data_IF_981252256118
#
_entry.id   IF_981252256118
#
_cell.length_a   1.000
_cell.length_b   1.000
_cell.length_c   1.000
_cell.angle_alpha   90.00
_cell.angle_beta   90.00
_cell.angle_gamma   90.00
#
_symmetry.space_group_name_H-M   'P 1'
#
loop_
_entity.id
_entity.type
_entity.pdbx_description
1 polymer ?
#
# COMPACT_ATOMS: atom_id res chain seq x y z
N UNK A 1 -1.60 -45.45 35.52
CA UNK A 1 -2.06 -44.25 35.30
C UNK A 1 -1.73 -43.49 34.13
N UNK A 2 -2.45 -43.09 33.26
CA UNK A 2 -1.92 -42.24 31.59
C UNK A 2 -1.92 -40.90 31.98
N UNK A 3 -0.69 -40.43 32.21
CA UNK A 3 -0.51 -38.88 32.26
C UNK A 3 -1.46 -37.73 30.86
N UNK A 4 -2.37 -37.90 30.99
CA UNK A 4 -2.73 -36.66 30.33
C UNK A 4 -2.23 -35.32 30.15
N UNK A 5 -1.59 -35.30 28.96
CA UNK A 5 -0.60 -34.43 28.73
C UNK A 5 -1.89 -33.21 28.41
N UNK A 6 -2.04 -31.70 29.39
CA UNK A 6 -2.48 -30.82 29.42
C UNK A 6 -2.20 -30.44 27.93
N UNK A 7 -2.64 -30.02 26.89
CA UNK A 7 -2.90 -29.46 25.71
C UNK A 7 -2.42 -27.62 25.82
N UNK A 8 -1.32 -26.77 25.90
CA UNK A 8 -1.47 -25.80 26.35
C UNK A 8 -2.11 -25.09 24.87
N UNK A 9 -3.35 -24.15 24.93
CA UNK A 9 -3.81 -23.73 23.79
C UNK A 9 -3.18 -22.21 23.67
N UNK A 10 -1.91 -22.88 22.71
CA UNK A 10 -1.46 -20.95 22.25
C UNK A 10 -2.65 -19.83 21.62
N UNK A 11 -2.53 -18.98 22.05
CA UNK A 11 -3.38 -18.03 22.15
C UNK A 11 -2.64 -17.63 20.84
N UNK A 12 -3.24 -17.03 19.61
CA UNK A 12 -3.21 -16.64 18.35
C UNK A 12 -2.57 -14.93 18.49
N UNK A 13 -1.27 -14.95 18.04
CA UNK A 13 -0.92 -13.75 18.01
C UNK A 13 -1.62 -12.35 17.14
N UNK A 14 -2.16 -13.04 16.14
CA UNK A 14 -3.30 -12.55 15.27
C UNK A 14 -4.28 -13.06 14.51
N UNK A 15 -5.25 -12.38 14.40
CA UNK A 15 -6.20 -13.31 12.78
C UNK A 15 -5.94 -13.98 11.98
N UNK A 16 -7.02 -15.16 12.19
CA UNK A 16 -6.50 -16.15 10.96
C UNK A 16 -6.77 -15.26 9.58
N UNK A 17 -6.43 -16.18 8.12
CA UNK A 17 -7.18 -15.47 6.96
C UNK A 17 -8.68 -15.31 6.96
N UNK A 18 -9.18 -16.25 7.50
CA UNK A 18 -10.63 -16.28 7.48
C UNK A 18 -11.28 -15.71 8.08
N UNK A 19 -10.72 -14.97 9.66
CA UNK A 19 -11.01 -13.74 10.32
C UNK A 19 -10.82 -12.58 9.85
N UNK A 20 -9.63 -12.71 8.98
CA UNK A 20 -9.45 -11.30 8.25
C UNK A 20 -10.44 -10.63 7.36
N UNK A 21 -10.83 -12.15 6.15
CA UNK A 21 -11.98 -11.71 5.35
C UNK A 21 -13.10 -11.98 5.77
N UNK A 22 -13.77 -12.19 7.09
CA UNK A 22 -15.16 -12.05 7.48
C UNK A 22 -14.77 -10.38 7.90
N UNK A 23 -14.00 -10.19 9.04
CA UNK A 23 -14.18 -8.65 9.25
C UNK A 23 -13.97 -7.37 8.21
N UNK A 24 -13.31 -7.86 7.12
CA UNK A 24 -13.27 -6.88 6.07
C UNK A 24 -14.80 -7.00 5.22
N UNK A 25 -15.13 -8.08 4.83
CA UNK A 25 -16.83 -8.13 4.12
C UNK A 25 -17.71 -7.57 4.81
N UNK A 26 -17.50 -7.74 6.54
CA UNK A 26 -18.61 -7.60 7.08
C UNK A 26 -18.74 -6.43 8.10
N UNK A 27 -17.43 -5.33 7.43
CA UNK A 27 -17.14 -4.07 7.38
C UNK A 27 -18.44 -3.08 6.96
N UNK A 28 -18.86 -2.03 7.89
CA UNK A 28 -19.57 -1.14 7.91
C UNK A 28 -19.27 -0.12 8.41
N UNK A 29 -18.42 1.03 7.10
CA UNK A 29 -17.65 2.19 7.60
C UNK A 29 -19.25 3.21 8.39
N UNK A 30 -18.58 3.95 9.22
CA UNK A 30 -19.12 4.69 10.10
C UNK A 30 -19.69 6.05 8.82
N UNK A 31 -21.07 6.19 8.77
CA UNK A 31 -21.47 7.19 7.86
C UNK A 31 -21.37 8.82 7.88
N UNK A 32 -20.52 8.63 9.00
CA UNK A 32 -20.45 10.37 9.52
C UNK A 32 -19.26 10.73 8.85
N UNK A 33 -18.35 9.62 8.68
CA UNK A 33 -16.72 9.46 8.46
C UNK A 33 -16.66 9.67 7.12
N UNK A 34 -17.59 9.06 6.42
CA UNK A 34 -17.84 9.10 4.91
C UNK A 34 -16.92 9.66 4.14
N UNK A 35 -17.55 11.51 4.55
CA UNK A 35 -17.16 12.33 3.62
C UNK A 35 -15.43 13.00 3.98
N UNK A 36 -15.17 12.31 5.01
CA UNK A 36 -13.46 12.51 5.56
C UNK A 36 -12.62 11.55 4.86
N UNK A 37 -13.12 9.98 4.68
CA UNK A 37 -12.86 9.16 3.82
C UNK A 37 -12.39 9.65 2.36
N UNK A 38 -13.62 9.58 1.99
CA UNK A 38 -13.77 10.02 0.52
C UNK A 38 -12.36 11.08 -0.14
N UNK A 39 -12.75 11.92 0.71
CA UNK A 39 -11.61 13.64 0.63
C UNK A 39 -9.87 12.70 0.49
N UNK A 40 -10.13 11.94 1.59
CA UNK A 40 -8.71 11.25 1.45
C UNK A 40 -8.38 10.59 0.31
N UNK A 41 -9.19 9.84 0.25
CA UNK A 41 -9.07 8.33 -0.95
C UNK A 41 -9.17 9.73 -2.58
N UNK A 42 -9.46 10.74 -2.83
CA UNK A 42 -9.93 11.89 -3.78
C UNK A 42 -8.33 12.17 -4.30
N UNK A 43 -8.27 13.28 -2.64
CA UNK A 43 -6.66 13.85 -3.18
C UNK A 43 -5.85 13.47 -2.71
N UNK A 44 -5.56 12.30 -1.78
CA UNK A 44 -4.59 11.71 -1.49
C UNK A 44 -4.08 10.67 -1.99
N UNK A 45 -4.73 9.24 -2.40
CA UNK A 45 -4.57 8.34 -2.53
C UNK A 45 -4.86 7.92 -4.26
N UNK A 46 -6.03 8.39 -4.72
CA UNK A 46 -6.29 8.56 -6.40
C UNK A 46 -5.53 9.49 -7.27
N UNK A 47 -5.08 10.62 -6.41
CA UNK A 47 -4.54 11.73 -7.31
C UNK A 47 -3.08 11.35 -7.24
N UNK A 48 -2.06 10.33 -6.08
CA UNK A 48 -1.09 9.97 -6.60
C UNK A 48 -1.14 8.51 -6.95
N UNK A 49 -1.97 8.21 -7.64
CA UNK A 49 -2.19 6.58 -7.84
C UNK A 49 -0.78 6.34 -9.12
N UNK A 50 -0.56 7.06 -9.52
CA UNK A 50 0.52 6.90 -10.54
C UNK A 50 1.87 6.61 -10.17
N UNK A 51 1.99 7.60 -8.71
CA UNK A 51 3.22 7.63 -8.04
C UNK A 51 3.63 6.28 -6.95
N UNK A 52 2.06 5.66 -6.48
CA UNK A 52 2.29 4.62 -5.94
C UNK A 52 2.60 3.38 -6.82
N UNK A 53 2.35 3.09 -8.43
CA UNK A 53 2.41 2.38 -9.34
C UNK A 53 3.74 1.72 -9.80
N UNK A 54 4.19 3.06 -9.90
CA UNK A 54 6.03 3.51 -10.27
C UNK A 54 6.51 2.95 -9.04
N UNK A 55 6.61 3.11 -7.71
CA UNK A 55 7.30 2.26 -6.94
C UNK A 55 6.89 1.24 -6.95
N UNK A 56 5.92 0.78 -6.95
CA UNK A 56 5.05 -1.10 -7.17
C UNK A 56 5.96 -1.60 -8.19
N UNK A 57 6.11 -0.65 -9.67
CA UNK A 57 6.84 -1.25 -10.63
C UNK A 57 8.94 -1.50 -10.59
N UNK A 58 9.28 -0.26 -9.81
CA UNK A 58 10.21 -0.34 -9.45
C UNK A 58 11.17 -1.44 -8.24
N UNK A 59 9.74 -1.45 -7.23
CA UNK A 59 10.53 -2.80 -6.63
C UNK A 59 9.96 -3.84 -7.28
N UNK A 60 9.09 -3.99 -7.93
CA UNK A 60 9.93 -5.35 -8.63
C UNK A 60 10.72 -5.55 -9.73
N UNK A 61 11.84 -4.32 -9.93
CA UNK A 61 12.73 -4.41 -11.21
C UNK A 61 12.33 -4.44 -12.73
N UNK A 62 10.88 -3.45 -12.83
CA UNK A 62 10.26 -3.18 -13.68
C UNK A 62 11.08 -1.83 -13.98
N UNK A 63 12.47 -1.30 -14.22
CA UNK A 63 12.50 -0.15 -14.28
C UNK A 63 12.42 0.77 -15.31
N UNK A 64 11.10 1.23 -14.85
CA UNK A 64 10.19 2.75 -16.04
C UNK A 64 11.08 3.89 -15.54
N UNK A 65 11.88 4.39 -16.27
CA UNK A 65 13.27 5.59 -16.19
C UNK A 65 12.09 6.60 -15.98
N UNK A 66 12.59 7.65 -14.78
CA UNK A 66 12.01 8.79 -14.23
C UNK A 66 11.60 9.77 -15.50
N UNK A 67 10.57 10.21 -15.85
CA UNK A 67 9.92 11.75 -16.35
C UNK A 67 10.63 12.36 -16.20
N UNK A 68 12.08 12.91 -16.76
CA UNK A 68 12.84 13.49 -16.83
C UNK A 68 11.87 14.84 -18.27
N UNK A 69 11.34 15.74 -17.29
CA UNK A 69 10.73 17.25 -18.61
C UNK A 69 11.90 18.03 -18.67
N UNK A 70 12.33 16.94 -19.83
CA UNK A 70 13.34 18.18 -20.62
C UNK A 70 12.11 18.81 -21.21
N UNK A 71 11.73 19.88 -21.02
CA UNK A 71 11.39 21.12 -21.63
C UNK A 71 12.42 21.76 -22.75
N UNK A 72 12.14 20.70 -24.20
CA UNK A 72 12.86 21.40 -25.32
C UNK A 72 11.89 22.58 -26.31
N UNK A 73 12.58 23.48 -26.41
CA UNK A 73 11.44 24.17 -27.11
C UNK A 73 11.47 23.38 -28.49
N UNK A 74 10.25 23.61 -28.61
CA UNK A 74 9.88 23.09 -29.80
C UNK A 74 10.39 24.68 -31.08
N UNK A 75 11.10 23.93 -31.60
CA UNK A 75 11.03 24.46 -33.17
C UNK A 75 10.33 24.28 -34.38
N UNK A 76 9.58 24.40 -34.95
CA UNK A 76 9.50 24.38 -36.61
C UNK A 76 8.32 23.78 -37.04
N UNK A 77 7.22 24.19 -37.43
CA UNK A 77 6.36 23.84 -38.41
C UNK A 77 6.79 23.00 -39.48
N UNK A 78 5.90 21.61 -39.93
CA UNK A 78 6.09 21.34 -41.35
C UNK A 78 4.75 20.77 -41.55
N UNK A 79 4.24 21.34 -43.10
CA UNK A 79 2.97 20.73 -43.27
C UNK A 79 2.91 19.66 -43.72
N UNK A 80 1.56 19.08 -43.49
CA UNK A 80 1.34 17.91 -43.90
C UNK A 80 1.04 17.56 -45.38
N UNK A 81 1.75 16.52 -45.44
CA UNK A 81 1.55 15.77 -46.67
C UNK A 81 1.33 14.72 -46.74
N UNK A 82 0.08 14.28 -47.99
CA UNK A 82 -0.90 13.71 -47.86
C UNK A 82 -0.06 12.13 -47.71
N UNK A 83 -1.34 11.02 -47.33
CA UNK A 83 -0.97 9.68 -47.45
C UNK A 83 -1.04 8.96 -48.28
N UNK A 84 0.11 8.32 -48.63
CA UNK A 84 0.87 7.70 -49.76
C UNK A 84 0.82 6.33 -49.92
N UNK A 85 -0.23 5.87 -50.34
CA UNK A 85 -0.59 3.82 -50.02
C UNK A 85 0.07 3.44 -50.71
N UNK A 86 1.12 3.87 -51.42
CA UNK A 86 2.09 2.91 -51.86
C UNK A 86 3.71 2.35 -51.75
N UNK A 87 3.62 2.13 -50.42
CA UNK A 87 4.74 1.80 -50.14
C UNK A 87 4.29 0.69 -49.33
N UNK A 88 5.18 -1.12 -49.57
CA UNK A 88 5.01 -2.02 -48.76
C UNK A 88 5.36 -1.40 -47.12
N UNK A 89 4.19 -1.87 -45.93
CA UNK A 89 4.48 -1.99 -44.53
C UNK A 89 5.51 -2.97 -44.03
N UNK A 90 6.69 -2.33 -43.56
CA UNK A 90 8.09 -3.01 -43.46
C UNK A 90 7.83 -3.59 -42.04
N UNK A 91 7.71 -4.54 -41.76
CA UNK A 91 7.25 -5.04 -40.15
C UNK A 91 8.46 -4.50 -38.99
N UNK A 92 7.89 -3.56 -39.10
CA UNK A 92 8.47 -3.07 -37.16
C UNK A 92 7.45 -2.44 -36.11
N UNK A 93 6.49 -3.85 -36.18
CA UNK A 93 5.36 -3.13 -35.05
C UNK A 93 5.60 -4.21 -33.76
N UNK A 94 6.69 -4.53 -33.60
CA UNK A 94 7.68 -4.83 -32.59
C UNK A 94 8.05 -4.00 -31.31
N UNK A 95 7.07 -3.04 -31.18
CA UNK A 95 7.11 -1.97 -29.66
C UNK A 95 5.46 -2.51 -29.13
N UNK A 96 5.84 -3.37 -28.62
CA UNK A 96 5.75 -3.03 -26.66
C UNK A 96 4.25 -2.51 -26.50
N UNK A 97 3.22 -3.35 -26.97
CA UNK A 97 2.15 -3.61 -25.97
C UNK A 97 1.84 -4.53 -25.23
N UNK A 98 2.63 -4.44 -23.76
CA UNK A 98 2.28 -5.53 -23.14
C UNK A 98 0.62 -5.37 -22.88
N UNK A 99 -0.03 -6.51 -22.89
CA UNK A 99 -1.39 -6.39 -23.06
C UNK A 99 -1.73 -6.12 -21.38
N UNK A 100 -2.53 -5.27 -20.87
CA UNK A 100 -2.74 -4.72 -19.79
C UNK A 100 -4.02 -5.52 -19.24
N UNK A 101 -4.74 -5.82 -20.59
CA UNK A 101 -5.92 -7.10 -20.00
C UNK A 101 -5.32 -8.24 -19.65
N UNK A 102 -4.02 -9.14 -20.18
CA UNK A 102 -4.11 -10.12 -20.12
C UNK A 102 -2.86 -9.97 -18.56
N UNK A 103 -2.24 -9.28 -18.18
CA UNK A 103 -1.71 -8.69 -16.60
C UNK A 103 -3.00 -8.74 -16.18
N UNK A 104 -3.85 -7.83 -16.23
CA UNK A 104 -5.18 -7.94 -15.39
C UNK A 104 -5.83 -9.35 -15.19
N UNK A 105 -5.91 -9.62 -16.07
CA UNK A 105 -6.41 -11.26 -15.93
C UNK A 105 -5.81 -12.25 -15.25
N UNK A 106 -4.06 -12.50 -15.34
CA UNK A 106 -3.25 -12.95 -14.64
C UNK A 106 -3.29 -12.70 -13.50
N UNK A 107 -3.00 -11.34 -12.80
CA UNK A 107 -3.06 -10.56 -11.47
C UNK A 107 -5.12 -11.27 -11.00
N UNK A 108 -5.94 -10.83 -11.71
CA UNK A 108 -6.85 -11.44 -11.16
C UNK A 108 -7.46 -13.37 -11.00
N UNK A 109 -6.95 -14.03 -11.56
CA UNK A 109 -6.88 -15.29 -11.24
C UNK A 109 -5.92 -15.89 -10.05
N UNK A 110 -4.62 -15.28 -10.38
CA UNK A 110 -3.19 -15.73 -9.01
C UNK A 110 -2.65 -15.18 -8.29
N UNK A 111 -3.43 -13.71 -7.79
CA UNK A 111 -3.03 -12.75 -7.44
C UNK A 111 -1.60 -12.11 -8.26
N UNK A 112 -1.87 -10.55 -7.89
CA UNK A 112 -0.13 -10.12 -8.41
C UNK A 112 0.95 -10.74 -7.70
N UNK A 113 2.12 -10.71 -8.45
CA UNK A 113 3.61 -11.18 -7.30
C UNK A 113 3.98 -9.63 -6.94
N UNK A 114 3.32 -8.55 -7.57
CA UNK A 114 3.96 -7.22 -7.57
C UNK A 114 2.82 -6.70 -6.33
N UNK A 115 3.89 -5.72 -5.64
CA UNK A 115 3.12 -4.88 -4.21
C UNK A 115 1.56 -4.16 -5.05
N UNK A 116 0.54 -4.03 -4.59
CA UNK A 116 -0.60 -3.30 -5.08
C UNK A 116 -0.34 -2.09 -4.54
N UNK A 117 -0.78 -0.91 -5.82
CA UNK A 117 -0.18 0.65 -5.04
C UNK A 117 -1.14 1.10 -4.25
N UNK A 118 -2.28 0.45 -4.11
CA UNK A 118 -3.24 0.77 -3.27
C UNK A 118 -2.77 0.08 -1.75
N UNK A 119 -1.50 -0.78 -1.63
CA UNK A 119 -0.67 -1.25 -0.05
C UNK A 119 -0.05 -0.30 0.32
N UNK A 120 0.50 0.48 -0.62
CA UNK A 120 1.77 1.41 -0.71
C UNK A 120 1.03 3.04 0.04
N UNK A 121 -0.28 3.54 -0.72
CA UNK A 121 -0.63 4.34 -0.64
C UNK A 121 -1.17 4.30 0.79
N UNK A 122 -2.11 2.95 1.03
CA UNK A 122 -2.51 2.52 2.71
C UNK A 122 -0.80 2.61 3.96
N UNK A 123 -0.30 2.20 3.42
CA UNK A 123 1.42 2.64 4.35
C UNK A 123 1.64 3.39 4.41
N UNK A 124 1.36 4.51 3.19
CA UNK A 124 2.20 6.07 3.39
C UNK A 124 1.45 6.66 4.42
N UNK A 125 -0.21 5.88 4.18
CA UNK A 125 -0.84 7.09 5.18
C UNK A 125 -0.54 6.92 6.38
N UNK A 126 -0.87 5.33 7.25
CA UNK A 126 -0.15 4.73 8.38
C UNK A 126 1.40 5.37 9.04
N UNK A 127 2.14 5.99 7.73
CA UNK A 127 3.31 5.93 8.51
C UNK A 127 3.60 7.81 8.53
N UNK A 128 3.39 8.29 7.54
CA UNK A 128 3.29 9.87 7.09
C UNK A 128 2.45 10.76 6.75
N UNK A 129 1.15 9.80 7.29
CA UNK A 129 -0.54 11.08 6.75
C UNK A 129 -0.04 11.47 5.08
N UNK A 130 0.05 10.56 4.41
CA UNK A 130 0.38 11.10 3.15
C UNK A 130 1.66 11.89 3.07
N UNK A 131 2.21 12.62 3.72
CA UNK A 131 3.22 13.57 3.84
C UNK A 131 4.83 13.17 2.91
N UNK A 132 4.44 13.67 1.39
CA UNK A 132 5.66 12.66 0.21
C UNK A 132 6.95 13.58 0.96
N UNK A 133 6.94 14.04 2.21
CA UNK A 133 8.31 15.16 2.42
C UNK A 133 8.95 14.19 3.50
N UNK A 134 8.44 12.82 3.91
CA UNK A 134 8.79 12.15 5.23
C UNK A 134 8.79 10.53 4.65
N UNK A 135 10.18 10.02 5.24
CA UNK A 135 10.95 8.50 4.82
C UNK A 135 9.32 7.74 4.86
N UNK A 136 9.17 6.75 4.23
CA UNK A 136 7.68 5.84 4.30
C UNK A 136 8.58 4.59 5.16
N UNK A 137 9.73 4.90 5.90
CA UNK A 137 10.11 3.64 6.79
C UNK A 137 9.78 4.10 8.04
N UNK A 138 9.67 5.10 8.67
CA UNK A 138 9.35 5.32 10.14
C UNK A 138 9.02 7.44 10.04
N UNK A 139 8.40 7.91 8.99
CA UNK A 139 8.39 9.00 8.65
C UNK A 139 9.13 10.23 9.32
N UNK A 140 10.51 10.26 9.14
CA UNK A 140 11.17 11.04 9.62
C UNK A 140 12.07 11.64 8.44
N UNK A 141 12.07 13.25 8.27
CA UNK A 141 12.38 13.92 7.13
C UNK A 141 13.09 13.65 6.05
N UNK A 142 12.91 13.70 4.55
CA UNK A 142 13.49 13.29 3.75
C UNK A 142 15.06 13.92 3.13
N UNK A 143 15.24 14.96 4.10
CA UNK A 143 16.39 16.17 3.83
C UNK A 143 17.52 15.52 5.20
N UNK A 144 17.50 14.50 5.59
CA UNK A 144 18.18 13.62 6.24
C UNK A 144 18.49 11.84 5.85
N UNK A 145 19.12 11.08 6.58
CA UNK A 145 18.96 9.62 6.70
C UNK A 145 17.89 9.61 8.23
N UNK A 146 17.42 8.46 8.18
CA UNK A 146 16.28 8.18 9.23
C UNK A 146 17.46 7.90 10.40
N UNK A 147 16.73 8.41 11.60
CA UNK A 147 17.17 8.46 12.96
C UNK A 147 16.49 7.78 13.98
N UNK A 148 15.13 7.79 13.47
CA UNK A 148 14.48 6.60 14.00
C UNK A 148 14.64 5.30 13.88
N UNK A 149 14.29 4.20 14.20
CA UNK A 149 14.29 2.74 13.64
C UNK A 149 13.67 2.64 12.51
N UNK A 150 14.37 1.70 11.59
CA UNK A 150 15.39 1.67 10.72
C UNK A 150 15.92 2.77 10.82
N UNK A 151 17.20 3.09 11.78
CA UNK A 151 18.41 4.37 11.20
C UNK A 151 19.27 3.75 10.23
N UNK A 152 19.73 5.14 9.32
CA UNK A 152 20.14 5.16 8.27
C UNK A 152 19.98 4.62 7.21
N UNK A 153 18.98 4.97 6.74
CA UNK A 153 18.36 4.92 5.59
C UNK A 153 17.69 6.11 5.15
N UNK A 154 17.27 6.19 3.54
CA UNK A 154 17.75 4.86 2.16
C UNK A 154 18.82 4.64 1.56
N UNK A 155 18.95 3.36 1.87
CA UNK A 155 20.43 2.78 0.74
C UNK A 155 20.58 3.29 -0.60
N UNK A 156 20.57 4.49 -1.06
CA UNK A 156 20.31 4.56 -2.62
C UNK A 156 21.77 5.34 -2.96
N UNK A 157 22.76 4.96 -2.98
CA UNK A 157 24.09 5.52 -4.08
C UNK A 157 24.49 7.11 -3.69
N UNK A 158 23.51 7.92 -3.03
CA UNK A 158 23.86 9.23 -2.83
C UNK A 158 23.66 9.67 -1.28
N UNK A 159 24.26 10.96 -0.57
CA UNK A 159 23.55 11.72 -0.18
C UNK A 159 22.22 12.21 0.05
N UNK A 160 21.52 12.80 1.05
CA UNK A 160 20.19 13.77 1.08
C UNK A 160 20.49 14.80 0.38
N UNK A 161 19.41 15.49 -0.02
CA UNK A 161 17.82 15.66 0.16
C UNK A 161 17.42 13.95 -0.72
N UNK A 162 17.02 13.02 -0.19
CA UNK A 162 16.05 11.87 -1.06
C UNK A 162 14.92 11.98 -1.67
N UNK A 163 14.22 11.79 -2.60
CA UNK A 163 12.59 11.27 -2.87
C UNK A 163 12.00 10.61 -2.11
N UNK A 164 10.38 10.50 -2.19
CA UNK A 164 9.71 10.17 -1.53
C UNK A 164 9.92 8.17 -2.20
N UNK A 165 9.75 8.54 -3.67
CA UNK A 165 9.71 6.92 -4.24
C UNK A 165 11.40 6.62 -4.11
N UNK A 166 12.75 6.80 -3.81
CA UNK A 166 13.67 6.19 -3.11
C UNK A 166 13.59 5.62 -2.14
N UNK A 167 13.14 6.85 -0.84
CA UNK A 167 12.83 6.01 0.60
C UNK A 167 11.52 4.49 0.49
N UNK A 168 10.90 4.84 -0.47
CA UNK A 168 9.85 3.99 -0.37
C UNK A 168 10.22 2.90 -0.92
N UNK A 169 11.25 2.61 -1.94
CA UNK A 169 11.85 1.28 -2.71
C UNK A 169 12.83 0.57 -2.01
N UNK A 170 13.25 1.57 -0.79
CA UNK A 170 14.39 1.06 0.09
C UNK A 170 13.76 0.47 1.00
N UNK A 171 12.71 0.99 1.70
CA UNK A 171 11.50 0.26 2.64
C UNK A 171 10.85 -0.93 2.05
N UNK A 172 10.35 -0.95 1.28
CA UNK A 172 9.63 -2.08 0.73
C UNK A 172 10.43 -3.05 0.67
N UNK A 173 11.71 -3.23 -0.03
CA UNK A 173 12.59 -3.89 0.06
C UNK A 173 13.26 -4.41 1.37
N UNK A 174 13.51 -3.51 2.30
CA UNK A 174 14.16 -3.79 3.84
C UNK A 174 13.06 -4.70 4.19
N UNK A 175 11.65 -4.51 4.34
CA UNK A 175 11.03 -4.74 4.95
C UNK A 175 10.30 -5.89 3.89
N UNK A 176 11.21 -6.60 3.09
CA UNK A 176 11.13 -7.93 2.01
C UNK A 176 9.93 -8.13 1.51
N UNK A 177 9.00 -7.22 1.70
CA UNK A 177 7.56 -7.31 0.60
C UNK A 177 7.68 -7.70 -0.94
N UNK A 178 8.66 -7.22 -0.95
CA UNK A 178 9.17 -7.72 -2.85
C UNK A 178 9.44 -9.11 -3.14
N UNK A 179 9.47 -10.23 -1.50
CA UNK A 179 9.25 -11.15 -1.90
C UNK A 179 8.21 -11.99 -2.00
N UNK A 180 7.16 -11.34 -1.20
CA UNK A 180 5.94 -11.98 -1.32
C UNK A 180 4.70 -12.22 -3.35
N UNK A 181 4.98 -13.51 -2.87
CA UNK A 181 4.03 -13.77 -4.13
C UNK A 181 2.27 -13.61 -4.52
N UNK A 182 1.90 -13.51 -2.93
CA UNK A 182 0.59 -13.26 -3.16
C UNK A 182 0.00 -12.57 -2.33
N UNK A 183 -0.49 -11.35 -2.84
CA UNK A 183 -1.56 -9.92 -2.47
C UNK A 183 -2.82 -9.94 -2.22
N UNK A 184 -3.47 -11.25 -1.82
CA UNK A 184 -4.59 -11.32 -1.00
C UNK A 184 -4.87 -10.55 0.03
N UNK A 185 -6.62 -10.34 0.61
CA UNK A 185 -7.16 -9.67 1.06
C UNK A 185 -6.24 -10.03 2.20
N UNK A 186 -6.02 -11.24 3.04
CA UNK A 186 -5.43 -11.41 4.10
C UNK A 186 -3.62 -10.77 4.55
N UNK A 187 -3.42 -11.02 3.55
CA UNK A 187 -1.69 -10.66 3.42
C UNK A 187 -1.89 -9.12 3.52
N UNK A 188 -2.80 -8.46 2.51
CA UNK A 188 -2.78 -7.30 2.55
C UNK A 188 -3.34 -6.30 4.03
N UNK A 189 -4.06 -7.05 4.62
CA UNK A 189 -4.69 -6.31 5.96
C UNK A 189 -3.87 -6.73 6.88
N UNK A 190 -3.04 -7.92 6.67
CA UNK A 190 -2.00 -8.62 8.01
C UNK A 190 -0.37 -7.66 7.91
N UNK A 191 -0.28 -7.64 6.53
CA UNK A 191 1.72 -6.49 6.15
C UNK A 191 0.87 -5.44 6.90
N UNK A 192 -0.35 -4.54 6.57
CA UNK A 192 -0.83 -3.10 7.07
C UNK A 192 -0.86 -3.20 8.39
N UNK A 193 -1.20 -3.98 9.26
CA UNK A 193 -0.99 -4.40 10.55
C UNK A 193 0.31 -4.22 11.17
N UNK A 194 0.87 -4.79 11.02
CA UNK A 194 2.66 -5.36 11.16
C UNK A 194 3.42 -3.78 11.10
N UNK A 195 2.73 -3.19 10.18
CA UNK A 195 3.69 -1.62 10.04
C UNK A 195 3.30 -1.22 11.58
N UNK A 196 2.20 -1.06 12.65
CA UNK A 196 2.23 -0.80 14.07
C UNK A 196 2.39 -1.79 14.81
N UNK A 197 2.35 -2.93 14.57
CA UNK A 197 2.25 -4.14 14.81
C UNK A 197 0.92 -5.00 15.83
N UNK A 198 1.12 -6.17 16.21
CA UNK A 198 0.03 -6.99 16.19
C UNK A 198 -0.76 -6.68 18.06
N UNK A 199 0.16 -6.07 18.85
CA UNK A 199 -0.07 -5.82 20.08
C UNK A 199 -1.65 -5.55 20.60
N UNK A 200 -2.20 -5.07 20.03
CA UNK A 200 -3.95 -4.64 19.91
C UNK A 200 -4.41 -6.77 20.25
N UNK A 201 -4.46 -7.24 19.19
CA UNK A 201 -5.24 -8.52 19.30
C UNK A 201 -4.45 -9.57 20.05
N UNK A 202 -3.13 -9.85 20.23
CA UNK A 202 -2.30 -10.41 20.90
C UNK A 202 -2.40 -9.95 22.39
N UNK A 203 -2.42 -8.64 22.89
CA UNK A 203 -2.63 -8.39 24.27
C UNK A 203 -3.74 -7.54 25.36
N UNK A 204 -4.47 -7.27 23.78
CA UNK A 204 -5.86 -6.78 24.56
C UNK A 204 -6.99 -7.07 24.00
N UNK A 205 -6.87 -8.26 23.05
CA UNK A 205 -8.65 -9.04 22.22
C UNK A 205 -9.03 -8.10 21.74
N UNK A 206 -8.39 -6.97 20.89
CA UNK A 206 -9.48 -5.87 20.71
C UNK A 206 -8.76 -6.15 18.37
N UNK A 207 -9.47 -5.69 18.39
CA UNK A 207 -8.96 -5.44 16.42
C UNK A 207 -8.27 -3.96 16.34
N UNK A 208 -7.06 -3.71 16.00
CA UNK A 208 -6.60 -2.70 15.58
C UNK A 208 -7.48 -1.34 15.56
N UNK A 209 -7.46 -0.40 15.56
CA UNK A 209 -7.52 0.88 15.04
C UNK A 209 -6.56 1.09 13.94
N UNK A 210 -5.42 0.38 14.07
CA UNK A 210 -4.85 1.04 12.78
C UNK A 210 -5.53 0.25 11.51
N UNK A 211 -6.67 -0.97 11.14
CA UNK A 211 -7.11 -1.09 10.26
C UNK A 211 -8.68 -0.71 10.40
N UNK A 212 -8.95 -0.86 11.91
CA UNK A 212 -10.29 -0.88 11.85
C UNK A 212 -11.33 0.58 11.79
N UNK A 213 -10.17 1.52 12.60
CA UNK A 213 -11.35 2.85 12.91
C UNK A 213 -12.13 3.38 12.11
N UNK A 214 -13.38 3.95 12.91
CA UNK A 214 -14.01 4.47 11.40
C UNK A 214 -14.98 3.40 11.24
N UNK A 215 -15.11 2.17 11.76
CA UNK A 215 -16.21 0.95 11.05
C UNK A 215 -16.88 0.49 12.35
N UNK A 216 -17.60 -0.27 12.61
CA UNK A 216 -18.15 -1.27 13.17
C UNK A 216 -17.23 -2.24 13.78
N UNK A 217 -16.14 -2.46 12.87
CA UNK A 217 -15.15 -3.72 13.51
C UNK A 217 -14.38 -3.24 14.81
N UNK A 218 -14.18 -1.61 14.80
CA UNK A 218 -13.49 -1.03 16.23
C UNK A 218 -14.46 0.40 17.05
N UNK A 219 -14.51 -0.60 18.57
CA UNK A 219 -15.16 0.87 19.06
C UNK A 219 -14.37 1.42 20.08
N UNK A 220 -13.27 0.92 20.84
CA UNK A 220 -12.48 1.77 21.66
C UNK A 220 -11.02 1.51 21.85
N UNK A 221 -10.02 1.85 22.99
CA UNK A 221 -9.29 1.35 22.96
C UNK A 221 -7.60 1.58 22.37
N UNK A 222 -6.54 2.12 22.45
CA UNK A 222 -5.64 2.43 21.64
C UNK A 222 -4.36 2.74 22.76
N UNK A 223 -3.23 1.99 21.98
CA UNK A 223 -1.66 2.50 22.44
C UNK A 223 -1.64 4.24 22.06
N UNK A 224 -1.51 4.96 23.38
CA UNK A 224 -1.64 6.59 23.25
C UNK A 224 0.02 7.02 23.40
N UNK A 225 0.93 6.44 23.78
CA UNK A 225 2.21 6.07 23.52
C UNK A 225 2.94 4.50 23.68
N UNK A 226 4.36 4.36 23.23
CA UNK A 226 5.27 3.27 23.12
C UNK A 226 4.52 2.53 24.94
N UNK A 227 4.06 1.34 24.51
CA UNK A 227 3.85 0.06 25.34
C UNK A 227 2.55 1.09 26.28
N UNK A 228 2.37 2.04 26.61
CA UNK A 228 0.89 2.47 27.02
C UNK A 228 -0.50 2.23 26.23
N UNK A 229 -1.25 1.15 26.73
CA UNK A 229 -2.53 1.08 26.36
C UNK A 229 -3.66 1.58 27.15
N UNK A 230 -4.40 2.13 26.43
CA UNK A 230 -5.75 2.86 27.19
C UNK A 230 -6.89 1.98 26.37
N UNK A 231 -7.69 1.71 27.44
CA UNK A 231 -9.08 0.71 26.97
C UNK A 231 -10.36 1.73 26.70
N UNK A 232 -10.39 3.31 26.99
CA UNK A 232 -11.35 3.93 26.90
C UNK A 232 -10.58 4.98 25.83
N UNK A 233 -9.33 5.36 25.07
CA UNK A 233 -8.70 6.30 24.11
C UNK A 233 -9.69 5.59 22.90
N UNK A 234 -9.87 6.54 22.31
CA UNK A 234 -10.45 6.57 20.54
C UNK A 234 -9.98 6.60 19.60
N UNK A 235 -9.78 5.94 18.67
CA UNK A 235 -8.64 6.42 17.57
C UNK A 235 -9.22 7.31 16.86
N UNK A 236 -8.70 8.63 16.56
CA UNK A 236 -8.85 9.65 15.42
C UNK A 236 -8.74 9.65 14.19
N UNK A 237 -7.96 8.75 13.87
CA UNK A 237 -7.51 8.33 12.79
C UNK A 237 -8.45 7.36 12.18
N UNK A 238 -8.15 7.83 10.71
CA UNK A 238 -9.05 6.36 9.96
C UNK A 238 -8.13 5.12 9.74
N UNK A 239 -9.06 4.04 10.03
CA UNK A 239 -8.02 3.04 9.40
C UNK A 239 -8.06 2.43 8.21
N UNK A 240 -6.45 2.12 8.25
CA UNK A 240 -6.45 1.54 6.27
C UNK A 240 -7.46 0.24 5.65
N UNK A 241 -8.08 -0.39 6.60
CA UNK A 241 -8.64 -1.23 6.05
C UNK A 241 -10.40 -0.63 5.60
N UNK A 242 -10.26 0.41 6.28
CA UNK A 242 -11.97 1.23 6.41
C UNK A 242 -11.57 2.07 4.94
N UNK A 243 -10.17 2.64 4.36
CA UNK A 243 -9.70 3.18 2.92
C UNK A 243 -9.94 2.17 2.40
N UNK A 244 -9.48 0.79 2.05
CA UNK A 244 -9.56 -0.42 1.18
C UNK A 244 -11.33 -0.28 1.09
N UNK A 245 -11.87 -0.90 2.17
CA UNK A 245 -13.07 -0.75 2.03
C UNK A 245 -13.79 0.40 1.29
N UNK A 246 -13.54 1.05 1.14
CA UNK A 246 -14.17 2.61 0.52
C UNK A 246 -13.73 2.99 -0.63
N UNK A 247 -12.55 1.89 -1.42
CA UNK A 247 -11.77 1.81 -2.40
C UNK A 247 -12.81 1.21 -3.70
N UNK A 248 -12.85 -0.43 -2.19
CA UNK A 248 -13.56 -1.11 -3.39
C UNK A 248 -15.04 -1.19 -3.60
N UNK A 249 -16.02 0.01 -2.56
CA UNK A 249 -17.67 0.16 -2.78
C UNK A 249 -17.22 1.12 -3.69
N UNK A 250 -16.24 1.66 -3.88
CA UNK A 250 -15.98 2.83 -4.96
C UNK A 250 -15.67 1.96 -6.27
N UNK A 251 -15.61 0.50 -6.49
CA UNK A 251 -14.92 -0.33 -7.41
C UNK A 251 -13.59 0.61 -7.97
N UNK A 252 -12.74 1.49 -7.03
CA UNK A 252 -11.31 1.82 -7.77
C UNK A 252 -10.34 0.77 -7.37
N UNK A 253 -10.77 -0.56 -6.60
CA UNK A 253 -9.55 -1.20 -6.38
C UNK A 253 -10.78 -2.78 -6.33
N UNK A 254 -10.00 -3.90 -6.73
CA UNK A 254 -10.41 -5.16 -6.39
C UNK A 254 -9.06 -5.91 -5.83
N UNK A 255 -9.62 -6.76 -4.81
CA UNK A 255 -8.38 -7.51 -3.66
C UNK A 255 -8.83 -8.80 -3.72
N UNK A 256 -7.95 -9.69 -4.35
CA UNK A 256 -8.44 -11.13 -4.42
C UNK A 256 -8.81 -11.71 -2.45
N UNK A 257 -9.38 -12.69 -2.64
CA UNK A 257 -9.78 -13.48 -1.31
C UNK A 257 -8.80 -14.44 -0.91
N UNK A 258 -8.36 -15.24 -1.78
CA UNK A 258 -7.14 -16.26 -2.43
C UNK A 258 -5.99 -15.72 -2.89
#
# INVERSE_FOLDING_TARGET
>A
MKKTKAIKIVKPSQPTDLEYIKMFDDCVIDATKIGTIDKAIDEQVSANRNRYTDISDQVAGNVIKPFTSVLTPSTLFQPVNALDLSKPIDGSFAAFHKNTFEESLKNFVVGSSKIPWYFIACAHYLECTFDFKKHLHNGDPLSGYTVRVPANRPKVGHGPPFTFEESAVDALKFMKLNEISNWSLPTVLRKLEAYNGFGYFKYHSINSPYLWSYSNQYAKGKYVADGKFDAEAVSKQMGAAVILKRMEQRALIYIPRH
#
